data_IF_963707308402
#
_entry.id   IF_963707308402
#
_cell.length_a   1.000
_cell.length_b   1.000
_cell.length_c   1.000
_cell.angle_alpha   90.00
_cell.angle_beta   90.00
_cell.angle_gamma   90.00
#
_symmetry.space_group_name_H-M   'P 1'
#
loop_
_entity.id
_entity.type
_entity.pdbx_description
1 polymer ?
#
# COMPACT_ATOMS: atom_id res chain seq x y z
N UNK A 1 24.07 0.59 -32.48
CA UNK A 1 23.16 -0.17 -32.86
C UNK A 1 22.73 -1.14 -31.91
N UNK A 2 22.23 -0.88 -30.81
CA UNK A 2 21.01 -0.47 -30.18
C UNK A 2 20.99 -0.02 -28.81
N UNK A 3 20.96 1.12 -28.32
CA UNK A 3 20.32 1.49 -27.17
C UNK A 3 19.65 0.61 -26.33
N UNK A 4 19.76 0.13 -25.36
CA UNK A 4 18.81 -0.84 -24.20
C UNK A 4 19.29 -0.11 -23.37
N UNK A 5 18.80 1.35 -23.05
CA UNK A 5 18.19 2.15 -21.65
C UNK A 5 18.07 1.14 -20.80
N UNK A 6 18.62 0.69 -19.54
CA UNK A 6 18.08 -0.07 -18.37
C UNK A 6 16.51 1.27 -17.97
N UNK A 7 15.50 0.37 -18.34
CA UNK A 7 14.43 1.19 -17.60
C UNK A 7 14.42 1.64 -16.93
N UNK A 8 14.47 3.03 -16.71
CA UNK A 8 14.20 4.16 -14.95
C UNK A 8 12.97 3.00 -14.52
N UNK A 9 13.27 2.03 -14.07
CA UNK A 9 12.23 1.94 -12.49
C UNK A 9 12.42 2.96 -11.64
N UNK A 10 11.42 3.69 -11.37
CA UNK A 10 11.72 4.65 -10.50
C UNK A 10 11.94 4.23 -9.05
N UNK A 11 13.30 4.40 -9.10
CA UNK A 11 13.93 4.14 -7.96
C UNK A 11 13.19 5.02 -6.56
N UNK A 12 11.95 4.70 -6.49
CA UNK A 12 11.17 5.04 -5.27
C UNK A 12 12.27 5.11 -3.99
N UNK A 13 12.90 6.04 -3.73
CA UNK A 13 13.26 6.62 -2.55
C UNK A 13 13.34 5.86 -1.22
N UNK A 14 13.85 5.08 -0.97
CA UNK A 14 13.60 4.27 0.67
C UNK A 14 13.11 5.59 1.59
N UNK A 15 11.70 5.88 1.41
CA UNK A 15 10.61 6.60 1.64
C UNK A 15 11.01 6.77 3.33
N UNK A 16 11.11 7.49 4.11
CA UNK A 16 11.13 6.64 5.80
C UNK A 16 10.42 5.59 6.20
N UNK A 17 10.27 4.64 7.23
CA UNK A 17 9.16 3.63 7.02
C UNK A 17 7.81 4.71 7.25
N UNK A 18 7.66 5.96 8.10
CA UNK A 18 6.71 6.48 7.90
C UNK A 18 6.17 7.28 6.91
N UNK A 19 6.68 7.64 5.70
CA UNK A 19 6.43 7.85 4.66
C UNK A 19 5.79 6.32 3.66
N UNK A 20 6.24 5.06 3.82
CA UNK A 20 5.98 4.47 3.76
C UNK A 20 4.46 3.92 4.14
N UNK A 21 4.54 4.15 5.46
CA UNK A 21 3.09 3.42 6.16
C UNK A 21 2.21 5.02 5.67
N UNK A 22 2.29 6.18 5.50
CA UNK A 22 1.43 6.90 4.87
C UNK A 22 0.95 6.18 3.25
N UNK A 23 2.35 5.93 2.49
CA UNK A 23 1.74 5.17 1.12
C UNK A 23 0.54 3.98 1.19
N UNK A 24 1.02 2.79 2.10
CA UNK A 24 0.35 2.26 2.38
C UNK A 24 -1.27 2.53 2.70
N UNK A 25 -1.40 3.50 3.25
CA UNK A 25 -3.07 4.10 4.11
C UNK A 25 -4.01 4.77 2.47
N UNK A 26 -3.04 5.20 1.84
CA UNK A 26 -3.47 6.04 1.16
C UNK A 26 -4.11 5.01 -0.30
N UNK A 27 -3.18 3.64 -0.60
CA UNK A 27 -3.21 2.30 -1.23
C UNK A 27 -4.57 1.93 -0.96
N UNK A 28 -4.65 1.98 0.33
CA UNK A 28 -5.70 0.71 1.21
C UNK A 28 -6.66 1.48 1.15
N UNK A 29 -7.18 3.31 1.08
CA UNK A 29 -8.15 3.82 1.16
C UNK A 29 -8.57 3.81 -0.38
N UNK A 30 -7.54 3.86 -1.60
CA UNK A 30 -7.79 3.52 -2.73
C UNK A 30 -8.91 2.71 -3.04
N UNK A 31 -7.70 1.12 -2.48
CA UNK A 31 -8.69 0.08 -2.80
C UNK A 31 -10.09 -0.21 -2.23
N UNK A 32 -10.05 0.35 -1.15
CA UNK A 32 -11.80 -0.01 -0.30
C UNK A 32 -12.41 0.71 -1.39
N UNK A 33 -12.45 2.05 -1.88
CA UNK A 33 -12.95 3.04 -3.05
C UNK A 33 -13.38 2.10 -4.09
N UNK A 34 -12.50 1.37 -4.76
CA UNK A 34 -12.77 0.64 -6.12
C UNK A 34 -13.97 -0.51 -5.89
N UNK A 35 -13.38 -1.14 -4.73
CA UNK A 35 -14.60 -2.07 -4.26
C UNK A 35 -15.80 -1.71 -3.92
N UNK A 36 -16.16 -0.50 -3.30
CA UNK A 36 -17.24 0.27 -2.91
C UNK A 36 -18.14 0.43 -4.26
N UNK A 37 -17.37 0.88 -5.50
CA UNK A 37 -17.88 1.52 -6.93
C UNK A 37 -17.80 0.00 -7.77
N UNK A 38 -17.75 -1.31 -6.99
CA UNK A 38 -18.32 -3.01 -7.74
C UNK A 38 -17.36 -3.39 -8.46
N UNK A 39 -15.38 -2.83 -8.61
CA UNK A 39 -14.75 -3.22 -9.49
C UNK A 39 -14.45 -4.87 -8.59
N UNK A 40 -13.70 -5.70 -9.30
CA UNK A 40 -13.70 -6.72 -8.78
C UNK A 40 -14.90 -7.74 -7.74
N UNK A 41 -15.82 -7.54 -8.42
CA UNK A 41 -16.98 -8.04 -8.21
C UNK A 41 -16.95 -9.63 -7.17
N UNK A 42 -15.87 -10.37 -8.38
CA UNK A 42 -15.97 -11.87 -7.73
C UNK A 42 -14.39 -11.88 -6.68
N UNK A 43 -13.65 -10.76 -6.53
CA UNK A 43 -13.05 -10.89 -5.35
C UNK A 43 -13.14 -10.29 -3.92
N UNK A 44 -14.58 -9.31 -4.14
CA UNK A 44 -14.78 -8.58 -2.97
C UNK A 44 -14.54 -8.77 -1.96
N UNK A 45 -14.90 -10.55 -1.51
CA UNK A 45 -14.91 -10.62 0.35
C UNK A 45 -13.01 -11.28 0.18
N UNK A 46 -12.40 -11.71 -0.91
CA UNK A 46 -10.95 -11.59 -0.46
C UNK A 46 -10.22 -10.55 -0.43
N UNK A 47 -10.42 -9.18 -1.41
CA UNK A 47 -10.16 -7.89 -1.18
C UNK A 47 -10.74 -7.56 -0.38
N UNK A 48 -11.96 -7.22 0.72
CA UNK A 48 -12.17 -6.97 1.48
C UNK A 48 -11.58 -7.37 3.12
N UNK A 49 -11.09 -9.35 3.24
CA UNK A 49 -10.11 -10.14 4.25
C UNK A 49 -8.53 -8.87 3.94
N UNK A 50 -8.34 -8.70 2.90
CA UNK A 50 -7.13 -8.43 2.75
C UNK A 50 -6.64 -6.72 3.14
N UNK A 51 -7.70 -5.95 2.83
CA UNK A 51 -7.93 -4.38 2.80
C UNK A 51 -7.67 -4.66 4.80
N UNK A 52 -8.46 -5.64 5.07
CA UNK A 52 -8.58 -5.07 6.76
C UNK A 52 -7.41 -5.98 7.50
N UNK A 53 -6.96 -7.01 7.02
CA UNK A 53 -5.66 -7.33 7.10
C UNK A 53 -4.48 -6.07 7.27
N UNK A 54 -3.82 -5.78 6.49
CA UNK A 54 -3.26 -4.51 5.80
C UNK A 54 -4.08 -3.24 7.04
N UNK A 55 -4.90 -2.77 7.27
CA UNK A 55 -5.07 -1.85 8.23
C UNK A 55 -4.91 -2.72 9.65
N UNK A 56 -4.97 -3.87 9.87
CA UNK A 56 -4.46 -3.66 11.39
C UNK A 56 -2.76 -4.38 11.60
N UNK A 57 -2.24 -4.63 9.93
CA UNK A 57 -0.88 -4.17 9.64
C UNK A 57 -0.03 -2.70 10.32
N UNK A 58 -1.03 -1.88 9.34
CA UNK A 58 -0.62 -0.50 9.10
C UNK A 58 -0.23 0.21 10.72
N UNK A 59 -1.77 0.03 11.96
CA UNK A 59 -1.76 -0.05 12.88
C UNK A 59 -0.84 -0.66 14.02
N UNK A 60 -0.45 -1.72 13.53
CA UNK A 60 0.92 -2.02 14.93
C UNK A 60 2.31 -1.17 14.39
N UNK A 61 2.57 -1.19 13.07
CA UNK A 61 3.62 -0.58 12.47
C UNK A 61 3.62 1.21 13.44
N UNK A 62 2.39 1.79 12.80
CA UNK A 62 2.44 3.00 13.47
C UNK A 62 2.56 3.24 15.20
N UNK A 63 1.73 2.52 15.96
CA UNK A 63 1.82 2.05 17.32
C UNK A 63 3.78 1.43 17.68
N UNK A 64 4.28 0.96 16.95
CA UNK A 64 5.51 0.50 17.25
C UNK A 64 6.54 1.82 16.58
N UNK A 65 6.15 2.69 15.89
CA UNK A 65 6.77 3.76 15.60
C UNK A 65 6.60 5.21 16.98
N UNK A 66 5.27 4.72 17.12
CA UNK A 66 4.65 5.84 18.46
C UNK A 66 5.56 5.08 19.83
N UNK A 67 6.16 4.28 19.70
CA UNK A 67 6.95 3.82 21.19
C UNK A 67 8.30 3.33 20.69
N UNK A 68 8.89 4.03 19.40
CA UNK A 68 10.62 4.52 19.60
C UNK A 68 10.78 5.50 20.25
N UNK A 69 11.68 5.77 21.03
CA UNK A 69 12.55 7.15 21.20
C UNK A 69 12.87 8.18 20.56
#
# INVERSE_FOLDING_TARGET
MESSTPRDIPAHPVEGVSELIQQLEQDRAWLLEQIDRGRWADFRLDLAALERELGQLLRRAAEQRSTDP
#
